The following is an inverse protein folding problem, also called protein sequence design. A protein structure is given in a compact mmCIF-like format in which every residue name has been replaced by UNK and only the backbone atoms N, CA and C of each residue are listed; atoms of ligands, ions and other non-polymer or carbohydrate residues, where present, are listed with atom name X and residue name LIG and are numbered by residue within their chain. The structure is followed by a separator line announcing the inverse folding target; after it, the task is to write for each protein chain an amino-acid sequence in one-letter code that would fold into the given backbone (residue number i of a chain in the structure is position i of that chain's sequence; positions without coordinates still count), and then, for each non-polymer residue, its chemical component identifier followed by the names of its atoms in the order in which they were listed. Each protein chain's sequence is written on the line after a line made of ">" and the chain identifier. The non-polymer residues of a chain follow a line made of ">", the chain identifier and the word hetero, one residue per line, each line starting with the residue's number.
data_IF_084271546236
#
_entry.id   IF_084271546236
#
_cell.length_a   1.000
_cell.length_b   1.000
_cell.length_c   1.000
_cell.angle_alpha   90.00
_cell.angle_beta   90.00
_cell.angle_gamma   90.00
#
_symmetry.space_group_name_H-M   'P 1'
#
loop_
_entity.id
_entity.type
_entity.pdbx_description
1 polymer ?
#
# COMPACT_ATOMS: atom_id res chain seq x y z
N UNK A 1 5.16 16.19 61.23
CA UNK A 1 5.61 14.93 60.81
C UNK A 1 5.17 14.87 59.20
N UNK A 2 6.22 14.89 58.06
CA UNK A 2 6.11 14.25 56.72
C UNK A 2 6.60 13.24 56.49
N UNK A 3 6.41 12.17 56.42
CA UNK A 3 6.61 10.85 56.05
C UNK A 3 7.82 10.91 55.27
N UNK A 4 8.94 9.94 55.14
CA UNK A 4 10.20 9.76 54.03
C UNK A 4 9.94 9.39 53.01
N UNK A 5 10.66 10.33 51.86
CA UNK A 5 10.75 10.10 50.31
C UNK A 5 10.71 8.62 49.99
N UNK A 6 9.84 8.45 49.61
CA UNK A 6 10.66 6.30 48.37
C UNK A 6 11.20 7.36 46.81
N UNK A 7 12.39 6.93 47.41
CA UNK A 7 13.33 6.28 46.20
C UNK A 7 12.60 5.78 45.23
N UNK A 8 12.12 6.37 44.39
CA UNK A 8 11.65 4.68 42.88
C UNK A 8 12.79 4.68 42.36
N UNK A 9 13.64 3.31 42.50
CA UNK A 9 14.60 2.83 41.69
C UNK A 9 14.23 2.51 40.44
N UNK A 10 15.16 3.31 39.42
CA UNK A 10 14.99 3.22 38.20
C UNK A 10 15.33 1.78 37.64
N UNK A 11 14.75 0.52 37.22
CA UNK A 11 15.05 -0.37 37.00
C UNK A 11 16.21 -0.10 35.58
N UNK A 12 17.95 -0.33 36.16
CA UNK A 12 18.64 0.20 35.34
C UNK A 12 18.69 -1.75 34.63
N UNK A 13 18.37 -1.75 32.85
CA UNK A 13 18.05 -2.85 32.24
C UNK A 13 19.79 -3.54 32.85
N UNK A 14 20.14 -4.40 33.26
CA UNK A 14 21.05 -5.28 33.00
C UNK A 14 21.76 -5.49 31.95
N UNK A 15 23.59 -5.12 32.25
CA UNK A 15 24.23 -4.83 30.93
C UNK A 15 24.51 -6.58 30.18
N UNK A 16 23.47 -7.56 30.76
CA UNK A 16 22.98 -8.35 29.45
C UNK A 16 22.95 -8.69 28.44
N UNK A 17 22.74 -7.38 27.38
CA UNK A 17 21.90 -6.85 26.62
C UNK A 17 23.09 -7.05 25.30
N UNK A 18 24.33 -6.45 25.69
CA UNK A 18 25.31 -7.24 25.11
C UNK A 18 26.08 -8.32 24.77
N UNK A 19 25.71 -9.34 25.52
CA UNK A 19 26.31 -10.44 25.55
C UNK A 19 25.42 -11.40 24.33
N UNK A 20 23.80 -10.99 23.70
CA UNK A 20 23.14 -11.28 23.10
C UNK A 20 23.25 -10.84 21.64
N UNK A 21 24.02 -9.66 21.49
CA UNK A 21 24.36 -9.23 19.91
C UNK A 21 25.41 -10.41 19.40
N UNK A 22 25.71 -11.15 19.81
CA UNK A 22 27.00 -11.83 19.04
C UNK A 22 26.19 -12.62 18.79
N UNK A 23 24.47 -12.99 19.28
CA UNK A 23 23.69 -14.42 18.61
C UNK A 23 23.21 -13.88 17.81
N UNK A 24 23.34 -12.32 16.95
CA UNK A 24 22.38 -11.89 15.43
C UNK A 24 22.34 -13.09 14.70
N UNK A 25 23.38 -13.39 14.13
CA UNK A 25 23.78 -14.26 12.95
C UNK A 25 24.70 -15.72 13.07
N UNK A 26 24.07 -16.76 13.56
CA UNK A 26 24.20 -17.81 13.65
C UNK A 26 23.92 -19.25 12.28
N UNK A 27 24.92 -19.09 11.70
CA UNK A 27 25.01 -19.69 10.52
C UNK A 27 24.94 -21.47 10.95
N UNK A 28 25.52 -21.74 11.72
CA UNK A 28 25.66 -23.33 12.43
C UNK A 28 24.30 -24.07 12.42
N UNK A 29 23.78 -23.36 12.77
CA UNK A 29 22.54 -24.41 13.24
C UNK A 29 21.09 -23.96 12.14
N UNK A 30 20.96 -22.98 10.71
CA UNK A 30 20.52 -22.90 9.63
C UNK A 30 19.99 -23.83 8.81
N UNK A 31 19.15 -23.58 8.04
CA UNK A 31 18.87 -24.59 6.85
C UNK A 31 19.69 -24.63 5.90
N UNK A 32 20.80 -25.54 5.49
CA UNK A 32 21.76 -25.31 4.57
C UNK A 32 21.26 -25.29 3.02
N UNK A 33 20.02 -25.49 2.90
CA UNK A 33 19.32 -24.89 1.46
C UNK A 33 19.06 -23.56 1.43
N UNK A 34 18.94 -23.10 2.20
CA UNK A 34 18.69 -21.34 2.59
C UNK A 34 20.04 -20.47 2.52
N UNK A 35 21.51 -20.74 2.79
CA UNK A 35 22.43 -20.61 3.15
C UNK A 35 23.63 -21.03 2.26
N UNK A 36 23.52 -22.11 2.10
CA UNK A 36 24.53 -22.96 1.25
C UNK A 36 24.48 -23.11 0.26
N UNK A 37 23.37 -22.24 -0.79
CA UNK A 37 23.64 -22.17 -1.84
C UNK A 37 22.61 -23.26 -2.64
N UNK A 38 22.28 -23.98 -1.63
CA UNK A 38 21.39 -25.54 -1.78
C UNK A 38 20.68 -25.50 -3.15
N UNK A 39 20.58 -25.94 -4.01
CA UNK A 39 19.37 -26.44 -4.99
C UNK A 39 18.37 -26.82 -4.21
N UNK A 40 17.12 -25.74 -4.48
CA UNK A 40 15.83 -26.14 -4.43
C UNK A 40 15.24 -26.76 -5.25
N UNK A 41 15.26 -28.03 -5.72
CA UNK A 41 14.35 -28.76 -6.11
C UNK A 41 13.08 -29.20 -5.82
N UNK A 42 11.66 -28.56 -6.61
CA UNK A 42 10.62 -29.06 -6.54
C UNK A 42 10.32 -30.07 -7.05
N UNK A 43 10.01 -30.95 -6.37
CA UNK A 43 9.54 -32.58 -6.43
C UNK A 43 8.66 -32.40 -7.85
N UNK A 44 8.87 -33.01 -9.24
CA UNK A 44 7.95 -32.74 -10.50
C UNK A 44 6.91 -33.68 -10.60
N UNK A 45 7.51 -35.05 -9.37
CA UNK A 45 6.60 -36.24 -9.66
C UNK A 45 4.98 -35.75 -8.88
N UNK A 46 4.97 -34.82 -8.13
CA UNK A 46 3.74 -34.41 -7.60
C UNK A 46 2.27 -33.82 -8.63
N UNK A 47 1.39 -33.60 -8.69
CA UNK A 47 0.54 -33.46 -9.48
C UNK A 47 -0.02 -32.15 -9.53
N UNK A 48 1.05 -31.48 -9.14
CA UNK A 48 0.57 -29.67 -8.68
C UNK A 48 0.84 -29.43 -9.80
N UNK A 49 0.34 -28.96 -10.69
CA UNK A 49 0.15 -28.35 -12.18
C UNK A 49 0.15 -26.53 -11.64
N UNK A 50 1.62 -26.41 -12.05
CA UNK A 50 1.48 -25.13 -12.14
C UNK A 50 3.06 -24.30 -12.63
N UNK A 51 3.28 -23.99 -13.49
CA UNK A 51 4.20 -23.26 -13.89
C UNK A 51 5.32 -22.27 -12.85
N UNK A 52 6.18 -23.08 -12.56
CA UNK A 52 7.13 -22.14 -11.70
C UNK A 52 6.54 -20.90 -11.03
N UNK A 53 5.36 -21.38 -9.85
CA UNK A 53 4.81 -19.70 -9.19
C UNK A 53 5.84 -18.94 -8.53
N UNK A 54 7.09 -19.76 -7.97
CA UNK A 54 7.61 -19.04 -7.56
C UNK A 54 8.75 -18.27 -8.33
N UNK A 55 9.27 -16.89 -8.03
CA UNK A 55 10.34 -15.94 -9.03
C UNK A 55 11.56 -15.77 -7.98
N UNK A 56 12.42 -15.80 -7.57
CA UNK A 56 13.34 -15.52 -6.59
C UNK A 56 13.39 -13.93 -6.34
N UNK A 57 14.14 -13.30 -4.83
CA UNK A 57 13.76 -12.26 -4.41
C UNK A 57 14.94 -11.52 -5.18
N UNK A 58 14.40 -10.84 -6.15
CA UNK A 58 15.29 -9.95 -7.08
C UNK A 58 14.59 -9.46 -8.17
N UNK A 59 14.15 -10.40 -8.93
CA UNK A 59 12.88 -9.67 -10.09
C UNK A 59 12.15 -9.25 -9.82
N UNK A 60 11.67 -8.61 -10.34
CA UNK A 60 10.46 -8.14 -10.40
C UNK A 60 9.24 -8.92 -10.35
N UNK A 61 9.06 -9.50 -9.48
CA UNK A 61 8.09 -10.47 -9.44
C UNK A 61 6.45 -10.00 -9.00
N UNK A 62 6.34 -9.00 -10.17
CA UNK A 62 5.28 -7.33 -9.63
C UNK A 62 4.62 -7.42 -11.16
N UNK A 63 5.15 -8.30 -12.17
CA UNK A 63 3.98 -8.40 -13.04
C UNK A 63 2.88 -8.99 -12.11
N UNK A 64 1.86 -8.57 -12.04
CA UNK A 64 1.09 -9.07 -11.18
C UNK A 64 0.44 -10.37 -11.79
N UNK A 65 0.35 -11.49 -11.39
CA UNK A 65 0.16 -12.68 -11.78
C UNK A 65 -1.81 -12.41 -12.18
N UNK A 66 -1.90 -12.06 -13.46
CA UNK A 66 -3.08 -12.13 -13.71
C UNK A 66 -3.65 -12.95 -13.42
N UNK A 67 -4.69 -12.51 -12.03
CA UNK A 67 -5.32 -13.52 -11.22
C UNK A 67 -6.10 -14.24 -12.59
N UNK A 68 -6.15 -14.95 -13.08
CA UNK A 68 -7.10 -15.50 -14.04
C UNK A 68 -8.13 -16.19 -13.29
N UNK A 69 -9.00 -15.14 -12.48
CA UNK A 69 -9.66 -15.29 -12.00
C UNK A 69 -10.73 -16.58 -12.69
N UNK A 70 -10.75 -17.64 -12.02
CA UNK A 70 -11.11 -19.09 -12.73
C UNK A 70 -12.92 -18.65 -12.55
N UNK A 71 -13.73 -18.78 -14.00
CA UNK A 71 -14.74 -17.86 -14.20
C UNK A 71 -15.98 -18.91 -13.29
N UNK A 72 -15.74 -18.72 -12.14
CA UNK A 72 -16.61 -19.56 -11.16
C UNK A 72 -18.04 -19.13 -11.40
N UNK A 73 -18.80 -19.99 -11.47
CA UNK A 73 -20.35 -19.88 -12.09
C UNK A 73 -21.08 -19.01 -11.25
N UNK A 74 -20.58 -18.15 -10.41
CA UNK A 74 -21.33 -17.76 -9.37
C UNK A 74 -22.19 -16.73 -9.58
N UNK A 75 -23.66 -17.03 -10.00
CA UNK A 75 -24.45 -16.13 -10.54
C UNK A 75 -24.75 -15.18 -9.66
N UNK A 76 -24.52 -14.33 -9.84
CA UNK A 76 -24.65 -13.27 -9.26
C UNK A 76 -26.17 -12.45 -9.27
N UNK A 77 -26.86 -12.83 -7.71
CA UNK A 77 -28.01 -12.96 -8.17
C UNK A 77 -28.32 -11.45 -7.54
N UNK A 78 -28.85 -10.65 -8.38
CA UNK A 78 -29.02 -9.09 -8.05
C UNK A 78 -29.90 -9.24 -7.13
N UNK A 79 -29.61 -9.46 -6.18
CA UNK A 79 -30.89 -8.68 -4.72
C UNK A 79 -30.58 -7.56 -4.75
N UNK A 80 -31.75 -7.00 -5.21
CA UNK A 80 -32.03 -5.65 -4.82
C UNK A 80 -32.41 -5.40 -3.20
N UNK A 81 -31.10 -4.76 -2.83
CA UNK A 81 -31.09 -4.32 -1.29
C UNK A 81 -32.44 -3.00 -1.14
N UNK A 82 -33.20 -3.64 -0.14
CA UNK A 82 -34.36 -2.99 -0.05
C UNK A 82 -33.91 -1.55 0.68
N UNK A 83 -34.53 -0.75 -0.87
CA UNK A 83 -34.54 0.71 -0.82
C UNK A 83 -33.89 1.29 0.82
N UNK A 84 -32.92 1.51 1.55
CA UNK A 84 -32.73 2.40 2.10
C UNK A 84 -33.79 3.64 2.83
N UNK A 85 -34.49 3.31 4.12
CA UNK A 85 -35.12 4.32 4.76
C UNK A 85 -34.45 5.24 5.10
N UNK A 86 -34.54 6.73 4.19
CA UNK A 86 -34.25 7.70 5.03
C UNK A 86 -34.55 8.34 6.58
N UNK A 87 -34.92 7.40 7.36
CA UNK A 87 -35.72 7.98 8.74
C UNK A 87 -35.40 7.24 10.12
N UNK A 88 -34.32 6.65 9.73
CA UNK A 88 -33.83 6.10 11.03
C UNK A 88 -32.46 7.49 11.01
N UNK A 89 -32.58 8.51 11.66
CA UNK A 89 -31.16 9.47 12.32
C UNK A 89 -30.65 8.10 12.65
N UNK A 90 -29.11 8.24 12.94
CA UNK A 90 -28.66 7.99 13.88
C UNK A 90 -28.76 7.80 15.18
N UNK A 91 -29.36 6.94 16.01
CA UNK A 91 -29.58 7.68 17.75
C UNK A 91 -28.70 8.13 18.13
N UNK A 92 -27.30 8.22 17.36
CA UNK A 92 -25.59 8.08 18.23
C UNK A 92 -25.43 9.06 17.34
N UNK A 93 -25.38 10.64 18.12
CA UNK A 93 -24.80 11.63 17.10
C UNK A 93 -22.91 11.71 16.72
N UNK A 94 -22.50 11.53 15.90
CA UNK A 94 -20.76 11.44 15.79
C UNK A 94 -20.37 12.65 16.03
N UNK A 95 -21.26 13.40 16.84
CA UNK A 95 -19.92 14.44 17.88
C UNK A 95 -19.70 14.17 19.08
N UNK A 96 -20.49 13.19 19.70
CA UNK A 96 -19.78 12.61 20.33
C UNK A 96 -18.65 11.47 20.38
N UNK A 97 -18.01 10.98 19.25
CA UNK A 97 -17.34 10.36 18.97
C UNK A 97 -16.38 10.52 18.20
N UNK A 98 -16.54 12.37 17.91
CA UNK A 98 -15.25 12.87 16.87
C UNK A 98 -14.18 12.91 17.67
N UNK A 99 -14.67 13.55 18.71
CA UNK A 99 -13.39 13.82 19.87
C UNK A 99 -12.30 12.36 20.38
N UNK A 100 -13.11 11.24 20.38
CA UNK A 100 -12.36 9.53 20.10
C UNK A 100 -11.74 9.67 18.86
N UNK A 101 -12.06 9.93 17.63
CA UNK A 101 -11.71 9.53 16.64
C UNK A 101 -10.60 10.20 16.09
N UNK A 102 -10.57 11.80 16.43
CA UNK A 102 -9.18 12.75 16.13
C UNK A 102 -8.12 12.41 16.78
N UNK A 103 -8.54 11.66 18.39
CA UNK A 103 -7.59 10.80 19.42
C UNK A 103 -6.96 10.01 18.94
N UNK A 104 -7.66 9.28 17.98
CA UNK A 104 -7.64 7.75 17.74
C UNK A 104 -6.34 8.16 16.63
N UNK A 105 -6.78 8.90 15.48
CA UNK A 105 -6.31 9.07 14.38
C UNK A 105 -4.43 9.72 14.70
N UNK A 106 -5.11 10.90 15.72
CA UNK A 106 -3.82 11.34 16.08
C UNK A 106 -2.78 10.26 17.01
N UNK A 107 -3.35 9.16 17.83
CA UNK A 107 -2.51 7.84 18.51
C UNK A 107 -1.48 7.38 17.07
N UNK A 108 -2.04 7.16 16.39
CA UNK A 108 -2.22 5.87 14.73
C UNK A 108 -0.94 6.57 14.69
N UNK A 109 -1.19 7.95 14.16
CA UNK A 109 -0.03 8.53 12.85
C UNK A 109 1.07 8.93 13.99
N UNK A 110 0.84 9.39 15.38
CA UNK A 110 2.35 9.39 16.07
C UNK A 110 3.15 7.84 16.33
N UNK A 111 2.24 6.70 16.89
CA UNK A 111 3.42 5.16 16.82
C UNK A 111 3.66 4.74 15.28
N UNK A 112 2.85 4.96 13.85
CA UNK A 112 3.16 5.02 13.11
C UNK A 112 4.88 5.79 12.33
N UNK A 113 4.82 6.81 13.23
CA UNK A 113 5.29 8.00 12.77
C UNK A 113 7.01 7.19 13.80
N UNK A 114 6.60 6.80 14.95
CA UNK A 114 7.68 6.72 15.90
C UNK A 114 8.39 5.12 15.72
N UNK A 115 7.58 4.09 14.66
CA UNK A 115 7.65 2.76 14.34
C UNK A 115 8.92 3.34 13.01
N UNK A 116 8.51 3.47 12.08
CA UNK A 116 8.66 4.21 11.07
C UNK A 116 11.17 4.76 11.23
N UNK A 117 10.68 5.56 12.61
CA UNK A 117 12.12 6.08 13.04
C UNK A 117 12.36 5.25 13.34
N UNK A 118 11.96 4.18 14.27
CA UNK A 118 12.93 3.09 14.53
C UNK A 118 13.47 2.51 13.82
N UNK A 119 12.81 2.02 12.99
CA UNK A 119 12.99 1.22 11.43
C UNK A 119 14.01 1.98 10.69
N UNK A 120 14.08 3.00 10.15
CA UNK A 120 15.26 3.82 9.54
C UNK A 120 16.58 3.71 10.62
N UNK A 121 16.50 4.06 12.03
CA UNK A 121 17.56 3.67 12.91
C UNK A 121 18.32 2.51 12.97
N UNK A 122 17.50 1.39 12.71
CA UNK A 122 18.21 0.20 12.60
C UNK A 122 18.51 -0.03 11.40
N UNK A 123 18.13 0.69 9.95
CA UNK A 123 18.95 0.80 9.02
C UNK A 123 19.80 1.08 8.24
N UNK A 124 20.61 2.23 9.16
CA UNK A 124 21.78 2.99 9.53
C UNK A 124 22.15 1.93 10.55
N UNK A 125 21.92 1.63 11.42
CA UNK A 125 22.61 0.55 12.27
C UNK A 125 23.19 -0.48 11.00
N UNK A 126 22.40 -1.02 10.48
CA UNK A 126 22.75 -2.57 9.69
C UNK A 126 23.94 -2.11 8.47
N UNK A 127 23.49 -0.75 8.34
CA UNK A 127 24.42 -0.53 7.00
C UNK A 127 25.99 0.18 7.92
N UNK A 128 25.73 0.73 8.81
CA UNK A 128 27.57 0.84 9.88
C UNK A 128 27.62 -0.42 9.73
N UNK A 129 26.98 -1.24 10.59
CA UNK A 129 28.01 -2.97 10.61
C UNK A 129 28.58 -3.44 9.24
N UNK A 130 27.68 -3.21 7.83
CA UNK A 130 28.48 -3.66 6.65
C UNK A 130 29.74 -2.90 6.56
N UNK A 131 29.28 -1.74 6.52
CA UNK A 131 30.95 -0.54 6.14
C UNK A 131 31.98 -1.10 7.27
N UNK A 132 31.92 -1.91 8.96
CA UNK A 132 32.99 -2.18 9.51
C UNK A 132 33.17 -3.50 8.81
N UNK A 133 32.93 -4.13 8.36
CA UNK A 133 32.74 -5.78 7.74
C UNK A 133 33.71 -5.83 6.48
N UNK A 134 33.67 -4.53 5.87
CA UNK A 134 34.60 -3.77 4.05
C UNK A 134 35.28 -3.55 4.66
N UNK A 135 35.64 -2.73 6.13
CA UNK A 135 36.85 -2.33 6.45
C UNK A 135 38.06 -3.11 6.60
N UNK A 136 39.72 -2.69 7.11
CA UNK A 136 40.57 -3.76 7.20
C UNK A 136 40.94 -4.94 8.08
N UNK A 137 40.23 -3.85 9.24
CA UNK A 137 40.17 -4.28 10.63
C UNK A 137 38.55 -5.06 11.39
N UNK A 138 37.89 -5.49 9.93
CA UNK A 138 36.63 -6.58 10.28
C UNK A 138 37.10 -7.80 11.03
N UNK A 139 38.19 -8.58 11.27
CA UNK A 139 38.27 -9.71 12.16
C UNK A 139 37.91 -9.35 13.75
N UNK A 140 38.05 -7.93 13.98
CA UNK A 140 37.51 -7.05 15.60
C UNK A 140 35.94 -7.30 15.49
N UNK A 141 35.21 -6.85 14.56
CA UNK A 141 34.13 -6.41 14.41
C UNK A 141 33.05 -7.63 14.08
N UNK A 142 33.97 -9.19 13.59
CA UNK A 142 33.01 -9.79 12.86
C UNK A 142 32.27 -10.53 14.24
N UNK A 143 33.40 -11.21 15.25
CA UNK A 143 32.92 -11.60 16.87
C UNK A 143 31.92 -11.37 17.12
N UNK A 144 31.38 -9.95 17.58
CA UNK A 144 30.15 -9.01 17.87
C UNK A 144 29.25 -9.40 17.09
N UNK A 145 28.99 -9.72 15.80
CA UNK A 145 28.20 -9.91 14.86
C UNK A 145 27.72 -11.03 14.53
N UNK A 146 28.73 -12.25 14.85
CA UNK A 146 28.47 -13.61 14.77
C UNK A 146 28.71 -14.32 15.85
N UNK A 147 28.59 -15.82 15.42
CA UNK A 147 28.74 -16.82 16.16
C UNK A 147 29.82 -17.19 15.53
N UNK A 148 31.46 -17.13 16.26
CA UNK A 148 32.40 -17.97 15.64
C UNK A 148 32.69 -18.96 16.51
N UNK A 149 33.15 -20.20 15.96
CA UNK A 149 33.47 -21.15 16.78
C UNK A 149 35.02 -21.08 17.06
N UNK A 150 35.33 -21.29 16.21
CA UNK A 150 36.81 -20.71 16.13
C UNK A 150 38.08 -19.36 15.56
N UNK A 151 38.74 -18.67 16.37
CA UNK A 151 38.85 -17.57 15.94
C UNK A 151 40.21 -17.64 15.69
N UNK A 152 40.81 -18.67 15.48
CA UNK A 152 42.19 -18.90 15.07
C UNK A 152 42.18 -19.92 13.57
N UNK A 153 40.71 -20.13 13.10
CA UNK A 153 40.40 -20.30 11.84
C UNK A 153 40.04 -19.13 10.93
N UNK A 154 41.20 -18.90 9.68
CA UNK A 154 40.76 -17.97 9.03
C UNK A 154 39.65 -18.12 8.07
N UNK A 155 39.63 -20.07 7.42
CA UNK A 155 38.78 -20.04 6.69
C UNK A 155 37.02 -20.05 7.18
N UNK A 156 37.44 -20.27 8.82
CA UNK A 156 36.05 -20.45 9.03
C UNK A 156 35.58 -18.86 9.18
N UNK A 157 36.43 -17.70 9.04
CA UNK A 157 36.04 -16.08 9.30
C UNK A 157 35.98 -15.42 8.00
N UNK A 158 36.50 -15.97 7.24
CA UNK A 158 36.04 -16.08 5.93
C UNK A 158 34.43 -16.18 5.45
N UNK A 159 34.79 -17.45 5.65
CA UNK A 159 33.11 -17.59 5.20
C UNK A 159 32.12 -17.16 5.73
N UNK A 160 32.19 -16.82 7.12
CA UNK A 160 31.27 -16.41 8.01
C UNK A 160 31.07 -14.50 7.48
N UNK A 161 32.33 -14.03 7.50
CA UNK A 161 32.52 -12.96 7.29
C UNK A 161 31.29 -12.54 5.52
N UNK A 162 32.01 -13.54 4.36
CA UNK A 162 31.40 -13.69 3.22
C UNK A 162 29.29 -13.38 3.77
N UNK A 163 29.13 -14.67 4.77
CA UNK A 163 27.70 -15.04 4.68
C UNK A 163 26.99 -13.81 5.28
N UNK A 164 27.62 -13.42 6.75
CA UNK A 164 26.90 -11.93 7.07
C UNK A 164 26.35 -10.62 5.71
N UNK A 165 28.15 -10.71 5.23
CA UNK A 165 27.74 -9.63 4.75
C UNK A 165 26.78 -9.87 3.33
N UNK A 166 25.98 -10.87 3.09
CA UNK A 166 25.36 -11.67 1.80
C UNK A 166 23.83 -11.14 2.64
N UNK A 167 23.58 -11.65 3.93
CA UNK A 167 22.43 -11.24 4.95
C UNK A 167 22.21 -9.52 4.96
N UNK A 168 23.46 -9.18 5.48
CA UNK A 168 23.33 -7.58 6.01
C UNK A 168 22.90 -6.71 4.37
N UNK A 169 23.09 -7.36 3.33
CA UNK A 169 22.77 -6.66 2.03
C UNK A 169 21.44 -7.30 1.97
N UNK A 170 21.17 -8.22 1.85
CA UNK A 170 19.82 -9.01 1.29
C UNK A 170 18.43 -8.00 2.53
N UNK A 171 18.96 -7.82 3.45
CA UNK A 171 18.09 -7.23 4.58
C UNK A 171 18.12 -5.51 3.82
N UNK A 172 19.21 -4.72 3.78
CA UNK A 172 19.41 -3.95 2.82
C UNK A 172 18.20 -3.41 1.39
N UNK A 173 18.24 -4.77 1.14
CA UNK A 173 17.43 -4.77 -0.13
C UNK A 173 16.36 -4.64 0.12
N UNK A 174 15.74 -5.61 1.23
CA UNK A 174 14.55 -5.45 1.76
C UNK A 174 13.73 -4.35 1.78
N UNK A 175 14.95 -3.24 3.00
CA UNK A 175 14.55 -1.96 3.33
C UNK A 175 14.16 -1.04 2.08
N UNK A 176 15.17 -1.40 0.90
CA UNK A 176 14.80 -0.13 -0.56
C UNK A 176 13.45 -0.57 -0.91
N UNK A 177 13.10 -1.91 -1.29
CA UNK A 177 11.88 -2.25 -1.91
C UNK A 177 10.75 -1.96 -1.29
N UNK A 178 10.82 -2.07 0.26
CA UNK A 178 9.48 -1.72 1.24
C UNK A 178 9.43 0.08 0.62
N UNK A 179 10.90 0.67 0.60
CA UNK A 179 10.67 2.08 0.85
C UNK A 179 9.91 2.44 -0.39
N UNK A 180 10.17 1.76 -1.73
CA UNK A 180 10.03 1.70 -2.92
C UNK A 180 8.34 1.67 -2.97
N UNK A 181 8.39 0.77 -2.88
CA UNK A 181 6.39 0.61 -2.14
C UNK A 181 5.79 1.28 -1.71
N UNK A 182 6.05 1.66 -0.55
CA UNK A 182 5.73 2.52 0.60
C UNK A 182 5.48 4.18 -0.42
N UNK A 183 6.78 4.37 -1.24
CA UNK A 183 6.39 5.61 -1.73
C UNK A 183 5.82 5.75 -3.08
N UNK A 184 5.31 4.62 -3.45
CA UNK A 184 4.55 3.94 -5.21
C UNK A 184 3.41 4.29 -4.32
N UNK A 185 2.58 3.65 -3.02
CA UNK A 185 1.12 3.60 -2.15
C UNK A 185 0.97 5.36 -2.09
N UNK A 186 2.19 5.80 -1.35
CA UNK A 186 1.75 7.21 -0.60
C UNK A 186 1.48 8.13 -2.57
N UNK A 187 2.20 7.92 -3.73
CA UNK A 187 2.11 8.46 -4.88
C UNK A 187 0.58 8.27 -5.29
N UNK A 188 -0.10 6.92 -4.97
CA UNK A 188 -1.10 6.15 -5.70
C UNK A 188 -2.18 6.91 -4.73
N UNK A 189 -2.65 7.26 -3.73
CA UNK A 189 -3.14 7.82 -2.53
C UNK A 189 -2.97 9.15 -3.39
N UNK A 190 -2.11 10.20 -3.31
CA UNK A 190 -2.25 11.47 -3.60
C UNK A 190 -2.97 11.28 -5.10
N UNK A 191 -2.65 10.60 -5.95
CA UNK A 191 -3.02 10.35 -7.13
C UNK A 191 -4.79 10.21 -7.09
N UNK A 192 -5.40 9.38 -6.18
CA UNK A 192 -6.65 9.20 -5.95
C UNK A 192 -7.37 10.56 -5.13
N UNK A 193 -6.57 11.07 -4.62
CA UNK A 193 -6.78 12.51 -3.89
C UNK A 193 -6.62 13.64 -4.76
N UNK A 194 -6.01 13.31 -5.83
CA UNK A 194 -5.54 13.93 -6.49
C UNK A 194 -6.52 14.28 -8.18
N UNK A 195 -7.01 13.20 -8.06
CA UNK A 195 -8.14 13.38 -9.60
C UNK A 195 -9.69 14.08 -9.30
N UNK A 196 -9.89 14.92 -10.30
CA UNK A 196 -10.74 16.09 -9.93
C UNK A 196 -12.18 15.53 -10.06
N UNK A 197 -12.21 14.47 -9.64
CA UNK A 197 -13.73 13.98 -9.07
C UNK A 197 -13.80 15.62 -7.84
N UNK A 198 -14.30 16.62 -7.97
CA UNK A 198 -14.50 17.80 -6.83
C UNK A 198 -13.44 18.52 -6.29
N UNK A 199 -12.90 19.42 -7.01
CA UNK A 199 -11.88 20.30 -6.80
C UNK A 199 -12.13 20.63 -5.20
N UNK A 200 -11.37 20.66 -4.45
CA UNK A 200 -10.85 21.51 -3.60
C UNK A 200 -9.49 21.13 -3.11
N UNK A 201 -8.54 22.70 -2.71
CA UNK A 201 -7.94 23.01 -2.31
C UNK A 201 -7.71 22.09 -0.59
N UNK A 202 -6.62 21.00 -0.56
CA UNK A 202 -6.15 20.33 0.69
C UNK A 202 -5.92 22.08 1.54
N UNK A 203 -7.01 22.52 2.49
CA UNK A 203 -6.98 22.68 4.20
C UNK A 203 -8.34 21.86 4.55
N UNK A 204 -7.81 21.35 5.22
CA UNK A 204 -8.29 20.78 6.75
C UNK A 204 -9.64 20.76 6.96
N UNK A 205 -10.54 21.23 6.48
CA UNK A 205 -12.12 21.38 6.71
C UNK A 205 -13.00 20.14 5.72
N UNK A 206 -13.27 19.35 7.37
CA UNK A 206 -14.45 18.40 7.27
C UNK A 206 -15.51 18.86 6.12
N UNK A 207 -15.60 18.15 5.09
CA UNK A 207 -16.23 17.97 4.46
C UNK A 207 -16.97 17.16 3.54
N UNK A 208 -16.97 15.80 4.23
CA UNK A 208 -17.63 14.82 3.33
C UNK A 208 -19.36 14.90 3.06
N UNK A 209 -19.62 16.40 3.10
CA UNK A 209 -21.03 16.62 2.92
C UNK A 209 -21.37 16.72 1.48
N UNK A 210 -20.44 17.02 0.51
CA UNK A 210 -20.45 17.91 -0.66
C UNK A 210 -21.64 16.17 -1.86
N UNK A 211 -21.67 15.17 -1.06
CA UNK A 211 -22.34 13.85 -1.79
C UNK A 211 -24.38 14.42 -1.03
N UNK A 212 -24.40 14.86 0.01
CA UNK A 212 -25.35 14.55 0.48
C UNK A 212 -26.50 16.45 -0.45
N UNK A 213 -25.49 17.11 -1.27
CA UNK A 213 -25.56 18.48 -1.44
C UNK A 213 -26.49 18.16 -3.30
N UNK A 214 -25.68 17.04 -3.21
CA UNK A 214 -26.85 16.18 -5.24
C UNK A 214 -27.71 15.75 -5.04
N UNK A 215 -28.04 15.82 -3.50
CA UNK A 215 -29.54 14.89 -3.16
C UNK A 215 -30.74 16.08 -3.13
N UNK A 216 -30.49 16.93 -2.67
CA UNK A 216 -31.29 17.97 -2.04
C UNK A 216 -31.78 19.34 -3.61
N UNK A 217 -30.98 19.25 -4.39
CA UNK A 217 -31.53 19.91 -5.80
C UNK A 217 -32.40 19.31 -6.59
N UNK A 218 -33.51 19.90 -6.71
CA UNK A 218 -34.65 19.85 -7.23
C UNK A 218 -33.86 19.17 -8.80
N UNK A 219 -34.61 17.50 -9.26
CA UNK A 219 -34.69 17.15 -10.37
C UNK A 219 -34.33 18.12 -11.81
N UNK A 220 -34.98 18.83 -11.70
CA UNK A 220 -35.02 19.85 -13.15
C UNK A 220 -33.48 20.49 -13.18
N UNK A 221 -33.27 20.98 -12.35
CA UNK A 221 -31.88 21.51 -11.52
C UNK A 221 -30.62 20.92 -12.22
N UNK A 222 -30.94 19.47 -11.47
CA UNK A 222 -29.63 18.65 -11.90
C UNK A 222 -29.72 17.95 -13.48
N UNK A 223 -31.10 17.74 -13.88
CA UNK A 223 -31.20 17.85 -15.09
C UNK A 223 -30.68 18.97 -16.21
N UNK A 224 -30.45 20.27 -16.11
CA UNK A 224 -30.54 21.31 -16.72
C UNK A 224 -28.97 21.59 -16.37
N UNK A 225 -28.08 20.92 -15.43
CA UNK A 225 -26.85 21.18 -15.09
C UNK A 225 -25.81 19.79 -15.81
N UNK A 226 -26.46 18.91 -15.86
CA UNK A 226 -26.05 17.81 -16.55
C UNK A 226 -25.89 17.80 -18.15
N UNK A 227 -27.11 18.71 -18.55
CA UNK A 227 -27.40 18.84 -19.67
C UNK A 227 -26.46 20.07 -20.20
N UNK A 228 -26.27 20.93 -19.61
CA UNK A 228 -24.98 21.97 -19.85
C UNK A 228 -23.84 21.16 -19.93
N UNK A 229 -23.38 21.07 -19.09
CA UNK A 229 -21.83 19.53 -18.98
C UNK A 229 -21.92 19.04 -19.96
N UNK A 230 -22.79 18.34 -20.92
CA UNK A 230 -23.10 17.21 -21.75
C UNK A 230 -22.71 18.80 -23.37
N UNK A 231 -22.89 20.13 -23.47
CA UNK A 231 -23.06 20.28 -24.30
C UNK A 231 -21.73 21.04 -24.30
N UNK A 232 -20.88 21.74 -23.27
CA UNK A 232 -19.47 22.26 -23.29
C UNK A 232 -19.07 21.13 -23.34
N UNK A 233 -18.73 20.02 -23.15
CA UNK A 233 -17.78 18.50 -23.39
C UNK A 233 -18.23 17.95 -24.96
N UNK A 234 -19.59 17.65 -24.90
CA UNK A 234 -19.58 17.18 -26.40
C UNK A 234 -20.47 17.69 -28.02
N UNK A 235 -20.18 19.07 -27.36
CA UNK A 235 -21.09 20.00 -28.51
C UNK A 235 -22.88 19.97 -28.33
N UNK A 236 -23.41 21.20 -29.22
CA UNK A 236 -24.58 21.26 -29.26
C UNK A 236 -25.00 19.96 -30.53
N UNK A 237 -26.64 19.22 -30.42
CA UNK A 237 -27.09 18.34 -31.39
C UNK A 237 -27.07 19.48 -32.44
N UNK A 238 -27.42 18.63 -33.89
CA UNK A 238 -27.42 19.07 -34.96
C UNK A 238 -28.00 18.67 -35.62
N UNK A 239 -28.78 19.51 -36.85
CA UNK A 239 -29.40 18.31 -37.96
C UNK A 239 -29.11 18.96 -39.27
N UNK A 240 -28.89 17.82 -40.09
CA UNK A 240 -28.14 18.07 -41.73
C UNK A 240 -29.39 18.05 -42.05
N UNK A 241 -29.75 18.72 -43.30
CA UNK A 241 -31.03 18.24 -44.24
C UNK A 241 -30.44 18.00 -45.79
N UNK A 242 -30.39 16.91 -45.90
CA UNK A 242 -30.04 16.55 -46.92
C UNK A 242 -30.57 16.73 -48.59
N UNK A 243 -31.80 17.90 -48.61
CA UNK A 243 -32.22 18.35 -49.64
C UNK A 243 -33.14 17.42 -50.61
N UNK A 244 -33.06 16.04 -50.22
CA UNK A 244 -34.18 14.68 -50.26
C UNK A 244 -35.74 14.63 -49.66
N UNK A 245 -35.74 16.17 -48.67
CA UNK A 245 -36.62 15.44 -47.93
C UNK A 245 -36.31 14.71 -46.94
N UNK A 246 -35.13 14.75 -46.28
CA UNK A 246 -35.31 13.99 -45.38
C UNK A 246 -33.88 14.56 -44.23
N UNK A 247 -34.18 14.92 -42.99
CA UNK A 247 -33.36 15.13 -42.11
C UNK A 247 -32.19 14.12 -41.25
N UNK A 248 -31.31 14.49 -40.95
CA UNK A 248 -30.23 13.68 -39.48
C UNK A 248 -30.16 13.78 -38.68
N UNK A 249 -30.76 13.78 -37.44
CA UNK A 249 -31.08 14.28 -36.76
C UNK A 249 -29.61 13.68 -35.74
N UNK A 250 -28.28 14.72 -35.29
CA UNK A 250 -27.02 13.89 -34.72
C UNK A 250 -27.43 14.70 -33.01
N UNK A 251 -27.42 13.94 -31.73
CA UNK A 251 -27.22 13.43 -30.42
C UNK A 251 -25.92 12.94 -29.91
N UNK A 252 -24.60 13.32 -29.30
CA UNK A 252 -23.67 12.98 -28.90
C UNK A 252 -24.21 11.49 -28.08
N UNK A 253 -25.30 11.58 -27.53
CA UNK A 253 -25.89 10.41 -26.61
C UNK A 253 -26.96 9.57 -26.98
N UNK A 254 -27.38 10.38 -28.21
CA UNK A 254 -28.65 8.95 -28.95
C UNK A 254 -27.66 8.68 -29.99
N UNK A 255 -28.58 7.31 -30.69
CA UNK A 255 -28.03 6.86 -32.12
C UNK A 255 -28.74 7.38 -32.94
N UNK A 256 -27.88 8.57 -33.92
CA UNK A 256 -28.45 9.11 -34.89
C UNK A 256 -29.56 8.48 -35.51
N UNK A 257 -30.83 9.28 -35.97
CA UNK A 257 -32.05 9.12 -36.29
C UNK A 257 -32.21 9.96 -37.48
N UNK A 258 -32.26 9.21 -38.79
CA UNK A 258 -33.12 9.79 -40.12
C UNK A 258 -34.74 9.63 -39.82
N UNK A 259 -34.99 11.32 -40.10
CA UNK A 259 -36.50 11.70 -39.86
C UNK A 259 -36.76 12.04 -41.41
N UNK A 260 -38.14 12.35 -41.88
CA UNK A 260 -38.89 12.10 -42.85
C UNK A 260 -38.78 13.67 -42.52
N UNK A 261 -38.51 14.80 -43.46
CA UNK A 261 -39.41 16.45 -43.28
C UNK A 261 -40.94 16.31 -43.92
N UNK A 262 -41.53 16.61 -42.43
CA UNK A 262 -43.39 16.92 -42.99
C UNK A 262 -43.21 18.35 -43.45
N UNK A 263 -43.36 18.12 -44.50
CA UNK A 263 -44.40 19.39 -45.26
C UNK A 263 -45.39 19.50 -44.26
N UNK A 264 -45.59 20.48 -43.21
CA UNK A 264 -47.12 20.67 -42.96
C UNK A 264 -47.35 21.62 -43.46
N UNK A 265 -48.59 21.74 -44.84
CA UNK A 265 -49.58 22.74 -44.83
C UNK A 265 -50.19 23.40 -44.13
#
# INVERSE_FOLDING_TARGET
>A
MPAPNEKRRKLRLSDEQTKNTALLYNFDNLNRLLYGDGRICIDRDSPATGENQYKYFGEASWAFNKVVMPKLGVRQRQSELPRRRRRNHDPLEDHVYEIFHKRMKKDERSRTLTDRGRMYFEMDNVKSQLELLLQHDWNKHLPQLTVIKDRSDVDELLAKRQATIRELERTLAKFANWESRTASLAAEIKSYEGHPAQGKNFQDDDADDDDESILDKPLEQLAKQRQQSRLAKHGRPFSILLGNGHKIRYNPYLTPTVAIESYLE
#
